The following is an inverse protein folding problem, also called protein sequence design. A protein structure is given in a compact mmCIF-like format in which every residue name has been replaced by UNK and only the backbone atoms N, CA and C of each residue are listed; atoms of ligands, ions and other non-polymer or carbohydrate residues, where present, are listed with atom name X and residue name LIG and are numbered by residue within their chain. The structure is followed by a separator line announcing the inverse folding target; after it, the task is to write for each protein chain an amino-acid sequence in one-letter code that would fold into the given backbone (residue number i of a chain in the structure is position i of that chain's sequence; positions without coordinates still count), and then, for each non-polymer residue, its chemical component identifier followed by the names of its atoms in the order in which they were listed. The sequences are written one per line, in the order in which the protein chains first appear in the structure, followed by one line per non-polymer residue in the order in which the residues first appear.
data_IF_638848718349
#
_entry.id   IF_638848718349
#
_cell.length_a   1.000
_cell.length_b   1.000
_cell.length_c   1.000
_cell.angle_alpha   90.00
_cell.angle_beta   90.00
_cell.angle_gamma   90.00
#
_symmetry.space_group_name_H-M   'P 1'
#
loop_
_entity.id
_entity.type
_entity.pdbx_description
1 polymer ?
#
# COMPACT_ATOMS: atom_id res chain seq x y z
N UNK A 1 11.16 -34.89 -26.35
CA UNK A 1 10.91 -35.46 -25.01
C UNK A 1 11.70 -34.92 -24.10
N UNK A 2 11.29 -34.17 -23.29
CA UNK A 2 11.35 -33.19 -22.35
C UNK A 2 10.96 -33.89 -21.07
N UNK A 3 12.11 -33.48 -20.16
CA UNK A 3 11.86 -33.99 -18.47
C UNK A 3 11.71 -32.26 -17.92
N UNK A 4 10.69 -32.11 -17.45
CA UNK A 4 10.16 -31.38 -16.83
C UNK A 4 10.27 -31.63 -15.18
N UNK A 5 11.27 -30.40 -14.61
CA UNK A 5 11.02 -30.14 -13.13
C UNK A 5 11.29 -29.11 -12.69
N UNK A 6 9.63 -29.45 -11.75
CA UNK A 6 9.08 -28.17 -10.84
C UNK A 6 10.53 -27.47 -9.67
N UNK A 7 10.82 -26.53 -9.88
CA UNK A 7 11.42 -25.49 -9.07
C UNK A 7 10.58 -24.65 -8.13
N UNK A 8 11.10 -25.08 -7.10
CA UNK A 8 9.88 -24.28 -6.16
C UNK A 8 10.38 -22.15 -5.85
N UNK A 9 10.10 -22.30 -5.62
CA UNK A 9 10.84 -20.69 -5.29
C UNK A 9 11.10 -20.56 -3.58
N UNK A 10 11.92 -19.57 -3.54
CA UNK A 10 12.78 -19.66 -2.43
C UNK A 10 12.13 -19.04 -1.48
N UNK A 11 12.06 -19.62 -0.17
CA UNK A 11 11.86 -18.09 1.13
C UNK A 11 12.34 -17.21 1.09
N UNK A 12 11.93 -15.71 1.61
CA UNK A 12 12.48 -14.69 1.79
C UNK A 12 13.66 -14.36 2.82
N UNK A 13 13.47 -15.39 3.43
CA UNK A 13 14.88 -15.33 4.34
C UNK A 13 15.76 -16.33 4.19
N UNK A 14 15.73 -17.44 3.15
CA UNK A 14 16.99 -18.15 2.65
C UNK A 14 17.52 -17.37 1.32
N UNK A 15 16.70 -16.30 0.77
CA UNK A 15 17.28 -15.54 -0.23
C UNK A 15 18.26 -14.45 0.67
N UNK A 16 17.33 -13.92 1.34
CA UNK A 16 18.29 -12.41 2.12
C UNK A 16 20.03 -13.57 3.05
N UNK A 17 19.14 -14.61 3.90
CA UNK A 17 20.87 -15.23 4.14
C UNK A 17 22.13 -15.78 3.17
N UNK A 18 21.25 -15.96 2.19
CA UNK A 18 22.52 -16.11 0.50
C UNK A 18 23.17 -14.53 0.23
N UNK A 19 22.06 -13.52 0.52
CA UNK A 19 23.16 -12.37 -0.48
C UNK A 19 23.85 -11.79 1.24
N UNK A 20 23.35 -11.72 1.82
CA UNK A 20 24.46 -11.73 3.46
C UNK A 20 25.79 -12.50 3.43
N UNK A 21 25.86 -13.83 3.09
CA UNK A 21 27.26 -14.42 3.11
C UNK A 21 27.71 -13.93 1.66
N UNK A 22 26.95 -13.77 0.41
CA UNK A 22 28.06 -13.25 -0.67
C UNK A 22 28.52 -12.18 -0.64
N UNK A 23 27.79 -10.80 0.12
CA UNK A 23 28.10 -9.47 0.95
C UNK A 23 29.42 -9.43 1.24
N UNK A 24 29.07 -10.51 2.56
CA UNK A 24 30.10 -10.64 3.55
C UNK A 24 31.91 -11.06 2.81
N UNK A 25 31.20 -12.30 2.14
CA UNK A 25 32.50 -12.71 1.41
C UNK A 25 33.50 -11.92 0.15
N UNK A 26 32.76 -10.97 -0.68
CA UNK A 26 32.74 -10.09 -1.56
C UNK A 26 33.37 -8.81 -0.60
N UNK A 27 33.13 -8.92 0.71
CA UNK A 27 33.69 -7.56 1.43
C UNK A 27 33.05 -6.06 0.88
N UNK A 28 31.70 -6.28 0.94
CA UNK A 28 30.72 -5.39 0.32
C UNK A 28 30.37 -4.71 1.54
N UNK A 29 30.27 -3.59 1.53
CA UNK A 29 29.58 -2.95 2.70
C UNK A 29 27.90 -2.98 2.52
N UNK A 30 27.34 -3.00 3.19
CA UNK A 30 26.01 -3.34 3.19
C UNK A 30 24.97 -3.21 4.55
N UNK A 31 23.87 -2.48 4.28
CA UNK A 31 23.00 -2.76 5.35
C UNK A 31 21.73 -3.65 5.16
N UNK A 32 21.43 -4.24 6.22
CA UNK A 32 20.35 -5.44 6.22
C UNK A 32 19.11 -5.30 5.79
N UNK A 33 18.75 -4.17 5.72
CA UNK A 33 17.51 -3.24 5.58
C UNK A 33 17.47 -3.68 3.64
N UNK A 34 18.58 -3.28 2.92
CA UNK A 34 19.03 -3.35 1.92
C UNK A 34 18.84 -4.50 1.11
N UNK A 35 19.60 -5.47 1.59
CA UNK A 35 19.17 -7.10 1.65
C UNK A 35 17.99 -7.67 1.45
N UNK A 36 16.86 -7.43 2.49
CA UNK A 36 15.63 -7.44 2.69
C UNK A 36 14.91 -6.94 1.38
N UNK A 37 15.25 -6.00 0.90
CA UNK A 37 14.36 -5.11 0.11
C UNK A 37 14.87 -5.96 -1.33
N UNK A 38 16.38 -5.95 -1.26
CA UNK A 38 16.29 -7.19 -2.94
C UNK A 38 15.73 -8.59 -2.60
N UNK A 39 16.35 -8.67 -1.64
CA UNK A 39 15.38 -10.38 -1.38
C UNK A 39 14.22 -10.19 -1.86
N UNK A 40 12.71 -9.32 -1.49
CA UNK A 40 11.71 -8.75 -1.84
C UNK A 40 11.35 -9.18 -3.14
N UNK A 41 12.43 -8.15 -3.79
CA UNK A 41 12.65 -7.65 -4.73
C UNK A 41 12.57 -8.94 -5.97
N UNK A 42 13.46 -9.64 -5.74
CA UNK A 42 13.57 -11.16 -6.60
C UNK A 42 12.17 -12.00 -6.50
N UNK A 43 11.34 -11.90 -5.48
CA UNK A 43 10.27 -12.59 -5.92
C UNK A 43 10.24 -14.24 -5.62
N UNK A 44 11.09 -14.71 -5.00
CA UNK A 44 11.52 -16.39 -4.13
C UNK A 44 12.85 -16.73 -5.76
N UNK A 45 13.36 -16.20 -6.29
CA UNK A 45 14.27 -15.69 -7.73
C UNK A 45 15.77 -15.70 -7.24
N UNK A 46 16.75 -16.88 -6.86
CA UNK A 46 18.14 -16.51 -6.49
C UNK A 46 18.73 -15.80 -7.66
N UNK A 47 18.57 -16.61 -8.91
CA UNK A 47 19.23 -15.60 -10.37
C UNK A 47 18.71 -14.17 -9.96
N UNK A 48 17.54 -13.76 -9.75
CA UNK A 48 17.69 -12.19 -10.01
C UNK A 48 18.09 -11.32 -8.73
N UNK A 49 17.50 -11.81 -7.63
CA UNK A 49 18.53 -11.41 -6.90
C UNK A 49 19.46 -11.19 -6.58
N UNK A 50 20.47 -11.91 -7.23
CA UNK A 50 21.76 -11.72 -7.67
C UNK A 50 21.81 -10.24 -8.48
N UNK A 51 21.03 -10.98 -10.22
CA UNK A 51 21.28 -10.05 -10.41
C UNK A 51 20.73 -8.20 -10.33
N UNK A 52 19.82 -8.25 -8.91
CA UNK A 52 19.50 -7.14 -8.68
C UNK A 52 21.05 -6.38 -6.91
N UNK A 53 21.87 -7.59 -7.08
CA UNK A 53 22.41 -7.18 -6.08
C UNK A 53 23.69 -6.40 -6.75
N UNK A 54 24.18 -7.07 -8.15
CA UNK A 54 24.94 -6.66 -8.77
C UNK A 54 24.51 -4.80 -9.38
N UNK A 55 23.51 -4.90 -9.85
CA UNK A 55 22.71 -3.55 -10.10
C UNK A 55 22.91 -2.52 -8.94
N UNK A 56 22.48 -2.78 -7.61
CA UNK A 56 22.70 -2.10 -6.58
C UNK A 56 23.98 -1.55 -6.39
N UNK A 57 25.11 -2.80 -6.66
CA UNK A 57 26.35 -2.38 -6.22
C UNK A 57 26.65 -1.40 -7.33
N UNK A 58 26.68 -1.78 -8.45
CA UNK A 58 26.96 -0.80 -9.42
C UNK A 58 26.69 0.78 -9.69
N UNK A 59 25.23 0.88 -8.84
CA UNK A 59 24.58 1.73 -8.55
C UNK A 59 24.98 2.38 -7.41
N UNK A 60 25.36 1.93 -6.10
CA UNK A 60 25.93 2.29 -5.13
C UNK A 60 27.16 2.76 -4.72
N UNK A 61 28.35 2.77 -6.16
CA UNK A 61 29.46 2.22 -5.59
C UNK A 61 30.23 1.47 -5.35
N UNK A 62 30.03 0.38 -4.92
CA UNK A 62 29.99 -0.70 -4.14
C UNK A 62 29.37 -0.79 -2.75
N UNK A 63 28.34 -0.09 -2.63
CA UNK A 63 27.85 -0.49 -1.52
C UNK A 63 26.40 -0.35 -1.60
N UNK A 64 25.90 -1.33 -0.62
CA UNK A 64 24.30 -2.18 -0.64
C UNK A 64 23.39 -1.06 0.84
N UNK A 65 22.95 0.30 0.46
CA UNK A 65 22.46 1.19 1.63
C UNK A 65 20.70 0.98 1.08
N UNK A 66 20.12 1.11 2.30
CA UNK A 66 18.47 0.68 1.32
C UNK A 66 17.79 1.91 1.02
N UNK A 67 18.42 3.46 1.22
CA UNK A 67 17.73 4.05 0.23
C UNK A 67 17.90 3.74 -0.70
N UNK A 68 18.89 3.77 -1.89
CA UNK A 68 19.69 3.84 -3.07
C UNK A 68 19.09 2.08 -3.61
N UNK A 69 19.00 1.36 -2.90
CA UNK A 69 18.23 0.15 -3.24
C UNK A 69 16.70 0.36 -3.67
N UNK A 70 16.01 1.14 -2.69
CA UNK A 70 14.57 1.61 -2.98
C UNK A 70 14.36 2.37 -4.34
N UNK A 71 15.22 3.19 -4.30
CA UNK A 71 15.25 4.16 -5.58
C UNK A 71 15.32 3.03 -6.98
N UNK A 72 16.51 1.90 -6.71
CA UNK A 72 16.84 1.00 -7.99
C UNK A 72 15.45 0.39 -8.28
N UNK A 73 14.88 0.18 -7.41
CA UNK A 73 13.66 -0.81 -7.35
C UNK A 73 12.21 -0.44 -7.66
N UNK A 74 12.48 1.54 -7.16
CA UNK A 74 11.46 2.24 -7.38
C UNK A 74 10.10 1.54 -6.49
N UNK A 75 10.69 1.10 -5.88
CA UNK A 75 9.35 0.96 -4.70
C UNK A 75 9.38 2.25 -3.26
N UNK A 76 8.28 2.32 -2.93
CA UNK A 76 7.69 3.51 -2.05
C UNK A 76 8.51 3.50 -0.85
N UNK A 77 8.87 4.76 -0.76
CA UNK A 77 9.33 4.63 0.92
C UNK A 77 8.00 4.47 1.76
N UNK A 78 8.54 3.59 2.56
CA UNK A 78 7.26 3.02 3.67
C UNK A 78 6.49 4.46 4.16
N UNK A 79 7.27 5.71 4.54
CA UNK A 79 6.68 6.79 5.01
C UNK A 79 5.33 7.62 3.90
N UNK A 80 5.44 7.07 2.98
CA UNK A 80 4.72 7.56 1.80
C UNK A 80 3.56 6.65 1.97
N UNK A 81 3.57 5.33 2.25
CA UNK A 81 2.38 4.33 2.20
C UNK A 81 1.55 4.89 3.79
N UNK A 82 2.67 5.09 4.81
CA UNK A 82 2.17 5.41 6.38
C UNK A 82 1.45 6.53 5.91
N UNK A 83 1.84 7.76 4.92
CA UNK A 83 1.04 9.10 5.33
C UNK A 83 -0.01 8.85 4.29
N UNK A 84 -0.20 7.73 3.43
CA UNK A 84 -1.67 8.04 2.61
C UNK A 84 -2.60 7.17 3.75
N UNK A 85 -2.03 6.16 4.57
CA UNK A 85 -3.34 5.53 5.28
C UNK A 85 -3.78 6.15 6.07
N UNK A 86 -2.77 6.91 6.85
CA UNK A 86 -2.79 8.03 8.07
C UNK A 86 -4.16 8.99 7.48
N UNK A 87 -3.85 9.85 6.14
CA UNK A 87 -4.90 10.48 5.53
C UNK A 87 -6.02 9.91 5.25
N UNK A 88 -5.87 8.44 5.09
CA UNK A 88 -7.50 7.86 4.91
C UNK A 88 -8.06 7.57 6.63
N UNK A 89 -7.33 7.48 7.23
CA UNK A 89 -7.94 6.97 8.43
C UNK A 89 -8.29 8.42 9.13
N UNK A 90 -8.08 9.18 9.07
CA UNK A 90 -8.27 10.49 9.39
C UNK A 90 -9.42 11.14 8.56
N UNK A 91 -9.71 11.06 7.20
CA UNK A 91 -10.70 11.17 6.43
C UNK A 91 -10.06 12.51 5.58
N UNK A 92 -9.22 13.07 5.59
CA UNK A 92 -8.61 13.57 5.54
C UNK A 92 -8.13 13.96 3.84
N UNK A 93 -8.99 14.61 2.82
CA UNK A 93 -8.78 14.38 1.70
C UNK A 93 -7.22 15.41 0.81
N UNK A 94 -7.59 16.83 2.14
CA UNK A 94 -6.68 17.40 1.89
C UNK A 94 -4.78 16.72 1.90
N UNK A 95 -4.93 16.28 3.10
CA UNK A 95 -3.54 15.23 3.49
C UNK A 95 -3.17 14.18 2.40
N UNK A 96 -4.59 13.81 1.98
CA UNK A 96 -4.04 12.78 1.16
C UNK A 96 -3.69 12.82 -0.33
N UNK A 97 -3.83 14.38 -0.97
CA UNK A 97 -3.64 14.98 -2.52
C UNK A 97 -1.98 15.48 -2.00
N UNK A 98 -1.68 16.02 -0.86
CA UNK A 98 -0.28 16.45 -0.12
C UNK A 98 0.48 15.02 -0.35
N UNK A 99 -0.24 13.87 0.21
CA UNK A 99 1.00 12.64 -0.16
C UNK A 99 1.02 12.22 -1.45
N UNK A 100 0.28 12.64 -2.08
CA UNK A 100 0.12 12.57 -3.74
C UNK A 100 1.21 13.41 -4.39
N UNK A 101 0.96 14.44 -4.09
CA UNK A 101 1.98 15.62 -4.82
C UNK A 101 3.62 15.34 -4.23
N UNK A 102 3.69 14.79 -3.01
CA UNK A 102 5.39 14.87 -2.82
C UNK A 102 6.01 13.14 -3.40
N UNK A 103 4.90 12.20 -3.43
CA UNK A 103 5.17 11.07 -4.28
C UNK A 103 5.43 11.42 -5.52
N UNK A 104 4.92 12.25 -6.20
CA UNK A 104 5.04 12.98 -7.54
C UNK A 104 6.41 13.32 -8.07
N UNK A 105 6.60 14.45 -6.93
CA UNK A 105 8.16 14.83 -7.45
C UNK A 105 9.22 14.01 -7.40
N UNK A 106 9.32 12.67 -7.24
CA UNK A 106 10.04 11.34 -7.17
C UNK A 106 9.84 10.53 -8.97
N UNK A 107 8.62 11.07 -9.34
CA UNK A 107 8.35 10.22 -10.50
C UNK A 107 7.94 8.85 -10.42
N UNK A 108 7.38 8.31 -9.42
CA UNK A 108 6.83 7.22 -9.42
C UNK A 108 6.48 6.38 -10.11
N UNK A 109 6.86 5.15 -9.91
CA UNK A 109 5.81 3.80 -10.58
C UNK A 109 4.43 4.06 -10.03
N UNK A 110 3.22 4.53 -10.64
CA UNK A 110 2.11 4.26 -10.19
C UNK A 110 1.29 2.86 -9.53
N UNK A 111 1.54 2.16 -10.36
CA UNK A 111 1.46 0.38 -10.31
C UNK A 111 2.09 -0.14 -9.23
N UNK A 112 3.21 0.01 -8.58
CA UNK A 112 3.99 -0.66 -7.76
C UNK A 112 3.44 0.59 -6.67
N UNK A 113 3.19 1.53 -6.54
CA UNK A 113 2.53 2.30 -5.64
C UNK A 113 1.66 1.43 -5.09
N UNK A 114 0.19 1.48 -5.49
CA UNK A 114 -0.82 0.58 -5.67
C UNK A 114 -0.49 -0.74 -4.90
N UNK A 115 0.43 -1.67 -6.12
CA UNK A 115 0.85 -2.64 -5.41
C UNK A 115 1.36 -2.70 -3.76
N UNK A 116 2.44 -1.54 -2.87
CA UNK A 116 2.80 -1.54 -1.90
C UNK A 116 1.52 -1.41 -0.64
N UNK A 117 0.39 -0.33 -1.25
CA UNK A 117 -0.06 0.14 -0.47
C UNK A 117 -1.19 -0.82 -0.46
N UNK A 118 -1.92 -1.81 -1.16
CA UNK A 118 -2.34 -3.28 -1.12
C UNK A 118 -1.46 -4.15 -0.03
N UNK A 119 -0.17 -3.98 -0.31
CA UNK A 119 0.60 -5.36 0.26
C UNK A 119 0.14 -4.84 2.19
N UNK A 120 0.62 -3.52 1.99
CA UNK A 120 0.31 -2.87 3.94
C UNK A 120 -1.21 -3.07 4.04
N UNK A 121 -2.07 -2.56 3.18
CA UNK A 121 -3.27 -2.93 3.75
C UNK A 121 -3.67 -4.51 4.11
N UNK A 122 -3.42 -5.35 3.58
CA UNK A 122 -3.47 -7.10 3.56
C UNK A 122 -2.41 -7.09 4.87
N UNK A 123 -1.44 -6.98 5.08
CA UNK A 123 -1.03 -7.00 6.09
C UNK A 123 -1.79 -5.78 7.33
N UNK A 124 -2.10 -5.23 7.63
CA UNK A 124 -2.92 -4.73 8.25
C UNK A 124 -3.97 -5.23 9.00
N UNK A 125 -4.75 -5.68 7.70
CA UNK A 125 -6.15 -6.93 8.21
C UNK A 125 -5.48 -8.33 8.41
N UNK A 126 -4.31 -9.12 8.44
CA UNK A 126 -3.95 -9.99 8.92
C UNK A 126 -3.30 -9.52 10.53
N UNK A 127 -3.04 -8.20 10.96
CA UNK A 127 -2.54 -8.42 11.68
C UNK A 127 -3.60 -7.75 12.82
N UNK A 128 -5.05 -7.40 12.36
CA UNK A 128 -5.85 -7.47 13.29
C UNK A 128 -6.77 -8.49 13.53
N UNK A 129 -6.75 -9.28 12.18
CA UNK A 129 -7.54 -10.70 12.61
C UNK A 129 -6.89 -11.61 13.26
N UNK A 130 -5.40 -11.75 12.98
CA UNK A 130 -4.51 -12.80 13.98
C UNK A 130 -3.25 -12.13 14.42
N UNK A 131 -3.23 -11.27 15.72
CA UNK A 131 -2.43 -10.77 16.45
C UNK A 131 -1.36 -11.65 16.37
N UNK A 132 -1.38 -13.12 16.46
CA UNK A 132 -0.25 -13.52 16.68
C UNK A 132 0.83 -14.15 15.77
N UNK A 133 0.68 -13.82 14.24
CA UNK A 133 0.79 -13.55 13.06
C UNK A 133 1.81 -12.40 12.78
N UNK A 134 2.42 -12.00 13.88
CA UNK A 134 3.53 -11.44 14.05
C UNK A 134 4.67 -12.04 13.11
N UNK A 135 5.36 -11.19 12.28
CA UNK A 135 6.67 -11.57 11.43
C UNK A 135 7.78 -11.11 11.91
N UNK A 136 8.87 -11.43 11.58
CA UNK A 136 10.37 -11.42 11.54
C UNK A 136 10.99 -10.13 12.05
N UNK A 137 9.52 -8.51 11.39
CA UNK A 137 9.96 -7.44 11.76
C UNK A 137 8.84 -7.17 13.33
N UNK A 138 9.12 -7.20 14.27
CA UNK A 138 8.12 -6.75 14.96
C UNK A 138 8.02 -5.34 15.20
N UNK A 139 8.96 -4.41 15.07
CA UNK A 139 8.51 -3.15 15.30
C UNK A 139 8.18 -2.64 13.94
N UNK A 140 8.52 -2.78 12.65
CA UNK A 140 6.88 -2.81 11.36
C UNK A 140 5.67 -3.16 11.96
N UNK A 141 5.60 -4.93 12.54
CA UNK A 141 4.19 -5.32 12.30
C UNK A 141 3.47 -4.66 14.07
N UNK A 142 4.24 -3.85 15.02
CA UNK A 142 3.63 -3.28 15.98
C UNK A 142 2.58 -1.87 15.27
N UNK A 143 3.76 -0.90 14.14
CA UNK A 143 3.45 0.16 13.87
C UNK A 143 2.29 -0.29 13.10
N UNK A 144 2.04 -1.34 12.09
CA UNK A 144 1.01 -1.26 11.13
C UNK A 144 -0.38 -1.84 11.98
N UNK A 145 0.10 -2.30 13.19
CA UNK A 145 -1.09 -2.95 14.13
C UNK A 145 -1.47 -1.81 14.96
N UNK A 146 -1.03 -0.74 14.85
CA UNK A 146 -1.40 0.40 15.54
C UNK A 146 -2.22 1.41 14.33
N UNK A 147 -1.97 1.43 13.53
CA UNK A 147 -2.65 1.89 12.19
C UNK A 147 -4.03 1.19 11.96
N UNK A 148 -3.92 -0.18 11.96
CA UNK A 148 -4.88 -1.04 11.46
C UNK A 148 -5.87 -0.75 12.62
N UNK A 149 -5.65 -0.23 14.19
CA UNK A 149 -6.82 -0.13 15.05
C UNK A 149 -7.81 1.13 14.97
N UNK A 150 -7.40 2.15 13.74
CA UNK A 150 -8.23 3.09 13.16
C UNK A 150 -9.34 2.99 12.21
N UNK A 151 -9.20 1.41 11.74
CA UNK A 151 -9.64 0.80 10.51
C UNK A 151 -11.08 -0.31 10.63
N UNK A 152 -12.06 -0.39 10.81
CA UNK A 152 -12.94 -1.18 10.96
C UNK A 152 -12.17 -2.81 10.03
N UNK A 153 -12.51 -3.64 10.23
CA UNK A 153 -12.19 -4.87 9.42
C UNK A 153 -12.83 -4.84 8.17
N UNK A 154 -13.96 -4.89 7.86
CA UNK A 154 -14.41 -4.27 6.59
C UNK A 154 -14.33 -3.12 5.86
N UNK A 155 -13.82 -1.70 6.27
CA UNK A 155 -13.28 -0.65 5.70
C UNK A 155 -11.56 -1.36 5.11
N UNK A 156 -10.56 -2.22 6.06
CA UNK A 156 -9.72 -2.82 5.47
C UNK A 156 -9.69 -3.74 4.16
N UNK A 157 -10.61 -4.52 4.12
CA UNK A 157 -11.24 -5.01 3.03
C UNK A 157 -11.92 -4.58 1.99
N UNK A 158 -12.07 -3.59 1.94
CA UNK A 158 -12.96 -2.73 1.25
C UNK A 158 -11.64 -1.89 0.10
N UNK A 159 -10.93 -1.43 1.00
CA UNK A 159 -9.73 -0.88 0.44
C UNK A 159 -8.93 -1.45 -0.16
N UNK A 160 -8.47 -2.59 0.47
CA UNK A 160 -7.59 -3.64 -0.34
C UNK A 160 -8.73 -4.04 -1.29
N UNK A 161 -9.44 -4.47 -1.74
CA UNK A 161 -11.04 -4.58 -2.94
C UNK A 161 -10.29 -3.13 -4.13
N UNK A 162 -10.41 -1.81 -3.06
CA UNK A 162 -10.15 -0.42 -4.26
C UNK A 162 -8.71 -0.40 -4.94
N UNK A 163 -7.73 -0.91 -4.05
CA UNK A 163 -6.50 -0.80 -4.35
C UNK A 163 -5.71 -1.72 -5.67
N UNK A 164 -6.63 -3.19 -5.35
CA UNK A 164 -6.38 -4.42 -6.67
C UNK A 164 -7.04 -4.00 -7.82
N UNK A 165 -8.36 -3.19 -7.70
CA UNK A 165 -9.13 -2.96 -8.89
C UNK A 165 -8.21 -1.82 -9.74
N UNK A 166 -8.55 -1.13 -8.57
CA UNK A 166 -7.27 0.11 -9.44
C UNK A 166 -6.12 -0.16 -10.26
N UNK A 167 -5.04 -1.10 -9.50
CA UNK A 167 -3.83 -1.35 -10.33
C UNK A 167 -3.92 -1.97 -11.40
N UNK A 168 -5.67 -2.94 -11.53
CA UNK A 168 -5.95 -2.97 -12.58
C UNK A 168 -6.22 -2.19 -13.89
N UNK A 169 -6.93 -1.44 -13.21
CA UNK A 169 -7.56 -0.17 -14.19
C UNK A 169 -6.68 0.82 -14.57
N UNK A 170 -5.65 0.69 -14.19
CA UNK A 170 -4.08 1.71 -14.18
C UNK A 170 -4.30 1.92 -15.63
N UNK A 171 -4.02 1.11 -16.40
CA UNK A 171 -3.79 0.36 -17.60
C UNK A 171 -4.93 1.63 -18.41
N UNK A 172 -5.85 1.79 -18.27
CA UNK A 172 -6.87 1.88 -18.74
C UNK A 172 -7.03 3.52 -18.15
N UNK A 173 -6.48 4.59 -17.60
CA UNK A 173 -6.68 5.89 -16.93
C UNK A 173 -5.85 6.79 -17.84
N UNK A 174 -6.40 7.70 -18.38
CA UNK A 174 -6.05 8.67 -18.95
C UNK A 174 -4.37 8.70 -18.68
N UNK A 175 -4.03 9.01 -17.19
CA UNK A 175 -2.81 8.99 -17.18
C UNK A 175 -2.47 8.32 -15.99
N UNK A 176 -1.74 7.88 -15.30
CA UNK A 176 -1.03 7.30 -14.39
C UNK A 176 -1.29 8.21 -12.85
N UNK A 177 -1.13 9.18 -13.05
CA UNK A 177 -1.01 10.12 -11.60
C UNK A 177 -2.64 9.96 -11.34
N UNK A 178 -3.49 10.07 -12.47
CA UNK A 178 -5.24 10.47 -12.30
C UNK A 178 -5.61 9.33 -11.93
N UNK A 179 -5.09 8.20 -12.51
CA UNK A 179 -5.74 6.89 -12.09
C UNK A 179 -5.23 6.78 -10.51
N UNK A 180 -4.17 6.95 -10.23
CA UNK A 180 -3.44 6.71 -8.80
C UNK A 180 -4.66 7.75 -7.87
N UNK A 181 -4.80 9.02 -7.93
CA UNK A 181 -5.95 9.86 -7.40
C UNK A 181 -6.96 9.43 -7.30
N UNK A 182 -7.53 8.99 -8.34
CA UNK A 182 -9.05 8.35 -8.67
C UNK A 182 -9.13 7.47 -7.66
N UNK A 183 -8.20 6.19 -6.94
CA UNK A 183 -8.14 5.26 -6.61
C UNK A 183 -8.31 5.61 -4.92
N UNK A 184 -7.38 6.66 -4.80
CA UNK A 184 -7.29 7.33 -3.51
C UNK A 184 -8.31 7.75 -2.70
N UNK A 185 -9.48 8.61 -3.96
CA UNK A 185 -10.16 9.22 -3.88
C UNK A 185 -11.94 8.66 -3.60
N UNK A 186 -11.48 7.44 -3.77
CA UNK A 186 -12.82 6.25 -3.92
C UNK A 186 -12.73 5.48 -2.65
N UNK A 187 -10.93 5.16 -2.23
CA UNK A 187 -10.78 4.85 -1.26
C UNK A 187 -11.68 6.19 -0.09
N UNK A 188 -11.57 6.86 -0.12
CA UNK A 188 -11.67 7.73 0.72
C UNK A 188 -13.60 7.85 1.06
N UNK A 189 -14.00 7.88 -0.32
CA UNK A 189 -15.48 7.93 -0.62
C UNK A 189 -16.25 7.07 -0.39
N UNK A 190 -15.50 5.70 -0.34
CA UNK A 190 -16.24 4.56 0.04
C UNK A 190 -15.98 3.87 1.23
N UNK A 191 -16.16 4.53 2.12
CA UNK A 191 -16.31 4.16 3.32
C UNK A 191 -17.40 3.03 3.75
N UNK A 192 -17.86 2.12 4.39
CA UNK A 192 -18.83 1.59 4.63
C UNK A 192 -18.95 2.28 6.01
N UNK A 193 -20.81 3.13 5.72
CA UNK A 193 -20.47 3.86 7.24
C UNK A 193 -21.30 2.71 8.49
N UNK A 194 -20.78 2.85 9.57
CA UNK A 194 -21.16 2.30 10.92
C UNK A 194 -22.27 2.46 10.74
N UNK A 195 -22.95 0.90 11.28
CA UNK A 195 -24.13 0.95 11.03
C UNK A 195 -24.60 1.86 12.73
N UNK A 196 -24.28 2.65 13.07
CA UNK A 196 -24.37 3.78 13.97
C UNK A 196 -25.66 4.63 13.23
N UNK A 197 -26.60 3.92 14.33
CA UNK A 197 -28.38 4.47 13.41
C UNK A 197 -28.47 5.54 13.81
N UNK A 198 -28.33 6.30 12.68
CA UNK A 198 -29.36 7.53 13.13
C UNK A 198 -30.36 7.40 11.62
N UNK A 199 -31.90 7.06 11.67
CA UNK A 199 -32.32 7.70 10.86
C UNK A 199 -32.13 8.59 9.59
N UNK A 200 -31.90 8.64 8.43
CA UNK A 200 -31.46 9.66 7.54
C UNK A 200 -33.14 10.73 7.92
N UNK A 201 -32.71 12.18 8.37
CA UNK A 201 -33.79 13.42 8.68
C UNK A 201 -34.69 12.48 7.87
N UNK A 202 -36.01 12.42 8.15
CA UNK A 202 -37.04 12.55 7.30
C UNK A 202 -37.40 13.36 6.29
N UNK A 203 -37.91 13.59 5.49
CA UNK A 203 -38.32 15.11 4.50
C UNK A 203 -38.97 15.68 5.31
N UNK A 204 -38.98 17.10 4.83
CA UNK A 204 -39.45 18.74 5.91
C UNK A 204 -40.92 18.19 5.62
N UNK A 205 -41.52 18.17 6.55
CA UNK A 205 -42.96 18.50 7.14
C UNK A 205 -43.69 19.81 5.53
N UNK A 206 -44.41 18.50 4.87
CA UNK A 206 -45.21 19.37 3.92
C UNK A 206 -45.81 20.56 4.47
N UNK A 207 -45.77 21.71 3.96
CA UNK A 207 -46.46 23.15 4.67
C UNK A 207 -47.52 23.07 4.58
N UNK A 208 -48.64 23.19 5.27
CA UNK A 208 -50.20 23.08 5.26
C UNK A 208 -50.89 24.07 4.94
N UNK A 209 -50.89 24.01 4.02
CA UNK A 209 -51.55 25.35 2.80
C UNK A 209 -53.28 25.64 3.96
N UNK A 210 -52.74 27.00 3.93
CA UNK A 210 -53.64 27.62 4.90
C UNK A 210 -55.02 27.81 4.04
N UNK A 211 -56.17 27.28 4.73
CA UNK A 211 -57.93 27.51 3.85
C UNK A 211 -57.79 28.67 3.68
N UNK A 212 -57.98 29.04 2.02
CA UNK A 212 -58.78 30.19 1.52
C UNK A 212 -59.79 30.29 2.00
N UNK A 213 -60.15 31.49 2.77
CA UNK A 213 -61.25 32.39 3.26
C UNK A 213 -62.51 32.80 2.15
N UNK A 214 -63.29 31.77 1.98
CA UNK A 214 -64.59 32.48 0.87
C UNK A 214 -64.83 33.29 1.26
N UNK A 215 -64.86 34.98 0.17
CA UNK A 215 -65.93 35.65 0.74
C UNK A 215 -66.88 35.70 0.22
N UNK A 216 -67.79 35.82 1.03
CA UNK A 216 -70.04 36.12 0.55
C UNK A 216 -69.84 37.93 0.47
N UNK A 217 -70.67 38.10 -0.76
CA UNK A 217 -71.55 38.42 -0.79
C UNK A 217 -71.89 39.29 -2.24
#
# INVERSE_FOLDING_TARGET
RCLQFHLRRLPLAQIQERLTMIAQAEKVEFEAAALRAIARGAEGSMRDALSLLDQVLAFGGGRAIESEVRTLLGTLDRRHVEGILNALAAQDGAALMACVAQLDERAPDYDQALGELSAAIQRMALLQALPELRGEDEEQDAAMAQLAANFLPEDLQLLYQIAIMARRDLDYAPDARGGFEMALLRMLAFRPESLSGAPPPGPPPAATAAPSAKAAS
#
